data_IF_071031780553
#
_entry.id   IF_071031780553
#
_cell.length_a   1.000
_cell.length_b   1.000
_cell.length_c   1.000
_cell.angle_alpha   90.00
_cell.angle_beta   90.00
_cell.angle_gamma   90.00
#
_symmetry.space_group_name_H-M   'P 1'
#
loop_
_entity.id
_entity.type
_entity.pdbx_description
1 polymer ?
#
# COMPACT_ATOMS: atom_id res chain seq x y z
N UNK A 1 -3.13 17.41 30.67
CA UNK A 1 -2.99 16.76 28.97
C UNK A 1 -4.42 17.32 28.31
N UNK A 2 -3.66 18.16 27.49
CA UNK A 2 -4.60 18.78 26.74
C UNK A 2 -5.75 18.18 25.77
N UNK A 3 -7.04 18.36 25.58
CA UNK A 3 -7.50 17.76 24.34
C UNK A 3 -7.18 17.39 23.12
N UNK A 4 -6.50 18.28 22.85
CA UNK A 4 -5.67 18.46 21.32
C UNK A 4 -4.42 16.87 21.54
N UNK A 5 -4.09 16.54 22.90
CA UNK A 5 -2.96 15.57 22.87
C UNK A 5 -3.31 13.88 23.32
N UNK A 6 -4.81 14.01 23.32
CA UNK A 6 -5.87 13.10 23.83
C UNK A 6 -6.20 12.34 22.19
N UNK A 7 -6.38 13.60 21.57
CA UNK A 7 -7.00 12.81 19.98
C UNK A 7 -5.80 13.00 19.61
N UNK A 8 -4.19 13.47 19.76
CA UNK A 8 -3.03 12.64 18.89
C UNK A 8 -2.90 11.30 19.15
N UNK A 9 -2.71 10.76 20.63
CA UNK A 9 -2.66 9.28 20.82
C UNK A 9 -3.33 8.33 20.68
N UNK A 10 -5.18 8.74 19.95
CA UNK A 10 -5.71 8.03 19.86
C UNK A 10 -5.23 7.42 18.16
N UNK A 11 -5.54 8.61 17.31
CA UNK A 11 -5.03 8.49 16.44
C UNK A 11 -3.85 8.07 15.98
N UNK A 12 -2.69 7.70 17.06
CA UNK A 12 -1.29 7.13 16.79
C UNK A 12 -1.32 5.65 16.85
N UNK A 13 -2.60 5.55 18.28
CA UNK A 13 -2.68 3.96 18.33
C UNK A 13 -3.13 3.21 17.19
N UNK A 14 -4.13 4.17 16.27
CA UNK A 14 -5.19 3.51 15.21
C UNK A 14 -4.06 3.41 14.24
N UNK A 15 -3.21 4.60 14.25
CA UNK A 15 -2.32 4.69 12.57
C UNK A 15 -1.30 3.24 12.98
N UNK A 16 -0.85 3.05 14.29
CA UNK A 16 -0.05 2.00 14.29
C UNK A 16 -0.80 0.61 14.23
N UNK A 17 -1.84 0.25 14.61
CA UNK A 17 -2.75 -0.86 14.04
C UNK A 17 -2.49 -1.31 12.81
N UNK A 18 -2.78 -0.10 12.01
CA UNK A 18 -2.94 -0.41 10.56
C UNK A 18 -1.95 -0.15 9.45
N UNK A 19 -0.85 0.07 10.48
CA UNK A 19 0.70 0.71 9.46
C UNK A 19 0.69 -0.10 8.65
N UNK A 20 0.60 -1.67 8.35
CA UNK A 20 1.03 -2.34 7.23
C UNK A 20 -0.11 -1.94 6.06
N UNK A 21 -1.46 -1.76 6.39
CA UNK A 21 -1.95 -1.05 5.36
C UNK A 21 -1.65 0.37 4.87
N UNK A 22 -1.11 1.18 5.62
CA UNK A 22 -1.47 3.05 5.10
C UNK A 22 0.06 2.74 4.66
N UNK A 23 1.27 2.05 5.23
CA UNK A 23 2.69 2.28 4.47
C UNK A 23 2.70 1.14 3.33
N UNK A 24 2.05 -0.01 3.10
CA UNK A 24 2.21 -0.57 1.87
C UNK A 24 0.78 0.06 0.62
N UNK A 25 0.04 1.11 0.70
CA UNK A 25 -0.74 2.01 -0.19
C UNK A 25 -0.13 2.85 -0.49
N UNK A 26 0.66 4.07 0.88
CA UNK A 26 1.30 5.14 0.56
C UNK A 26 2.53 4.37 -0.91
N UNK A 27 3.22 3.65 -0.78
CA UNK A 27 4.36 2.81 -1.60
C UNK A 27 3.40 2.81 -3.08
N UNK A 28 2.06 2.03 -3.00
CA UNK A 28 1.54 2.05 -3.78
C UNK A 28 1.25 3.41 -4.75
N UNK A 29 0.67 4.05 -4.00
CA UNK A 29 0.49 5.41 -4.74
C UNK A 29 1.85 6.42 -4.92
N UNK A 30 2.68 6.28 -4.61
CA UNK A 30 4.15 6.90 -4.81
C UNK A 30 5.15 6.34 -5.74
N UNK A 31 4.67 5.29 -6.15
CA UNK A 31 5.00 4.55 -6.90
C UNK A 31 6.01 5.21 -8.19
N UNK A 32 7.35 5.31 -7.82
CA UNK A 32 8.15 6.16 -9.24
C UNK A 32 9.20 5.22 -10.29
N UNK A 33 8.78 4.05 -10.26
CA UNK A 33 9.87 2.83 -10.90
C UNK A 33 9.19 2.02 -11.85
N UNK A 34 9.53 1.75 -12.89
CA UNK A 34 9.62 0.93 -14.24
C UNK A 34 10.61 -0.56 -13.69
N UNK A 35 11.38 -0.36 -12.67
CA UNK A 35 12.61 -1.12 -13.09
C UNK A 35 12.44 -2.51 -12.06
N UNK A 36 12.37 -3.12 -13.07
CA UNK A 36 11.74 -5.16 -12.73
C UNK A 36 11.88 -5.13 -11.14
N UNK A 37 13.17 -5.21 -10.74
CA UNK A 37 13.88 -5.54 -9.40
C UNK A 37 13.23 -5.10 -8.45
N UNK A 38 13.50 -3.32 -8.27
CA UNK A 38 12.46 -2.91 -7.57
C UNK A 38 11.10 -3.35 -7.32
N UNK A 39 10.06 -3.02 -8.74
CA UNK A 39 8.85 -3.62 -8.45
C UNK A 39 8.53 -4.71 -7.92
N UNK A 40 9.68 -5.57 -8.03
CA UNK A 40 9.49 -7.26 -7.56
C UNK A 40 9.51 -7.18 -5.92
N UNK A 41 10.52 -6.05 -5.55
CA UNK A 41 10.68 -6.13 -3.92
C UNK A 41 9.25 -5.07 -4.03
N UNK A 42 8.87 -3.99 -4.64
CA UNK A 42 7.60 -3.41 -3.81
C UNK A 42 6.43 -4.70 -4.21
N UNK A 43 6.32 -5.23 -5.20
CA UNK A 43 5.15 -6.43 -5.22
C UNK A 43 5.16 -7.64 -3.83
N UNK A 44 6.46 -7.88 -3.41
CA UNK A 44 6.94 -8.91 -2.44
C UNK A 44 6.31 -8.28 -0.98
N UNK A 45 6.88 -7.06 -0.77
CA UNK A 45 6.69 -6.40 0.49
C UNK A 45 4.89 -6.28 0.60
N UNK A 46 4.16 -5.80 -0.59
CA UNK A 46 2.59 -6.01 -0.63
C UNK A 46 2.34 -7.07 -0.42
N UNK A 47 2.51 -8.26 -0.75
CA UNK A 47 2.15 -9.82 -0.72
C UNK A 47 1.78 -10.39 0.89
N UNK A 48 3.66 -9.88 1.48
CA UNK A 48 3.65 -10.50 2.91
C UNK A 48 3.14 -9.44 3.44
N UNK A 49 2.77 -7.95 3.49
CA UNK A 49 2.13 -7.54 4.65
C UNK A 49 0.36 -7.49 4.36
N UNK A 50 -0.14 -7.06 3.01
CA UNK A 50 -1.56 -7.21 3.02
C UNK A 50 -2.03 -8.85 2.95
N UNK A 51 -1.55 -9.65 2.27
CA UNK A 51 -2.17 -11.26 2.12
C UNK A 51 -1.38 -11.97 2.97
N UNK A 52 -0.43 -11.90 3.00
CA UNK A 52 0.06 -13.51 4.15
C UNK A 52 -0.22 -13.02 5.47
N UNK A 53 -0.30 -11.57 6.06
CA UNK A 53 -0.79 -11.43 6.85
C UNK A 53 -2.70 -11.48 7.18
N UNK A 54 -2.95 -12.14 6.19
CA UNK A 54 -4.79 -12.82 6.20
C UNK A 54 -5.26 -11.39 6.55
N UNK A 55 -4.82 -10.26 6.04
CA UNK A 55 -5.59 -8.87 6.34
C UNK A 55 -7.29 -8.59 5.32
N UNK A 56 -6.09 -8.77 3.97
CA UNK A 56 -7.29 -8.44 3.19
C UNK A 56 -7.67 -9.81 2.11
N UNK A 57 -8.39 -10.09 1.30
CA UNK A 57 -8.70 -10.75 0.16
C UNK A 57 -8.21 -10.36 -0.95
N UNK A 58 -7.55 -11.09 -1.42
CA UNK A 58 -6.37 -10.60 -2.86
C UNK A 58 -6.92 -9.74 -4.00
N UNK A 59 -8.31 -9.99 -4.28
CA UNK A 59 -9.57 -9.55 -4.92
C UNK A 59 -9.45 -8.19 -4.73
N UNK A 60 -9.80 -7.87 -3.70
CA UNK A 60 -9.99 -6.20 -3.12
C UNK A 60 -8.87 -5.15 -3.29
N UNK A 61 -7.47 -6.51 -2.85
CA UNK A 61 -5.79 -5.51 -3.26
C UNK A 61 -5.85 -5.28 -4.73
N UNK A 62 -6.85 -6.11 -5.67
CA UNK A 62 -6.33 -6.20 -7.12
C UNK A 62 -6.98 -4.72 -7.63
N UNK A 63 -8.36 -5.01 -6.90
CA UNK A 63 -9.27 -4.19 -7.50
C UNK A 63 -8.62 -2.53 -7.07
N UNK A 64 -8.43 -2.40 -5.99
CA UNK A 64 -7.53 -1.09 -5.53
C UNK A 64 -6.91 -0.73 -5.52
N UNK A 65 -5.66 -1.57 -6.68
CA UNK A 65 -4.20 -1.21 -7.54
C UNK A 65 -4.59 -0.55 -8.45
N UNK A 66 -5.67 -1.30 -9.24
CA UNK A 66 -6.51 -0.93 -10.55
C UNK A 66 -7.21 0.57 -10.55
N UNK A 67 -7.64 1.27 -9.29
CA UNK A 67 -8.45 2.29 -8.90
C UNK A 67 -6.62 3.44 -8.75
N UNK A 68 -6.17 3.13 -8.57
CA UNK A 68 -4.57 3.70 -8.27
C UNK A 68 -4.21 4.43 -9.33
N UNK A 69 -4.36 3.78 -10.52
CA UNK A 69 -3.83 3.65 -12.08
C UNK A 69 -4.28 5.29 -12.39
N UNK A 70 -5.02 5.56 -12.34
CA UNK A 70 -5.46 6.60 -12.75
C UNK A 70 -4.83 8.16 -12.21
N UNK A 71 -4.60 7.76 -11.23
CA UNK A 71 -3.81 9.21 -10.26
C UNK A 71 -2.57 8.86 -10.21
N UNK A 72 -1.65 7.91 -10.97
CA UNK A 72 -0.39 7.55 -11.18
C UNK A 72 0.03 6.93 -12.31
N UNK A 73 -0.84 7.54 -13.26
CA UNK A 73 -0.66 6.83 -14.87
C UNK A 73 0.48 6.87 -15.45
N UNK A 74 1.71 7.97 -15.46
CA UNK A 74 3.11 7.73 -15.69
C UNK A 74 3.39 6.47 -15.99
N UNK A 75 3.34 5.58 -14.59
CA UNK A 75 3.64 4.19 -14.23
C UNK A 75 2.53 3.07 -14.35
N UNK A 76 1.81 3.31 -14.92
CA UNK A 76 0.66 2.60 -15.63
C UNK A 76 1.04 0.99 -15.77
N UNK A 77 2.36 0.75 -16.53
CA UNK A 77 3.14 -0.02 -17.04
C UNK A 77 3.66 -1.19 -15.67
N UNK A 78 4.52 -0.34 -14.52
CA UNK A 78 4.42 -1.04 -13.39
C UNK A 78 3.45 -1.51 -12.44
N UNK A 79 2.24 -1.01 -13.00
CA UNK A 79 1.15 -1.88 -12.16
C UNK A 79 0.40 -2.98 -12.74
N UNK A 80 0.67 -2.97 -14.25
CA UNK A 80 -0.02 -4.25 -15.15
C UNK A 80 1.73 -5.05 -15.72
N UNK A 81 2.91 -4.85 -15.21
CA UNK A 81 4.02 -5.81 -15.19
C UNK A 81 3.54 -6.76 -14.33
N UNK A 82 2.68 -7.16 -13.70
CA UNK A 82 2.48 -8.17 -12.70
C UNK A 82 3.16 -9.79 -13.66
N UNK A 83 4.08 -9.94 -13.36
CA UNK A 83 4.95 -11.38 -14.10
C UNK A 83 3.95 -12.69 -13.64
N UNK A 84 3.29 -13.58 -14.02
CA UNK A 84 2.55 -14.82 -13.95
C UNK A 84 4.14 -15.80 -13.50
#
# INVERSE_FOLDING_TARGET
>A
MSYQDTHLKEYSELRSIYKYYIDSYNTLYQLKTENEEELNSIYKMIKTELIDSKSYLPNIIIQEILNIIPYNNRYTRSYLSGHY
#
